data_IF_074438921227
#
_entry.id   IF_074438921227
#
_cell.length_a   1.000
_cell.length_b   1.000
_cell.length_c   1.000
_cell.angle_alpha   90.00
_cell.angle_beta   90.00
_cell.angle_gamma   90.00
#
_symmetry.space_group_name_H-M   'P 1'
#
loop_
_entity.id
_entity.type
_entity.pdbx_description
1 polymer ?
#
# COMPACT_ATOMS: atom_id res chain seq x y z
N UNK A 1 5.84 60.82 32.76
CA UNK A 1 6.83 59.34 32.34
C UNK A 1 6.34 58.01 32.38
N UNK A 2 4.99 57.35 33.26
CA UNK A 2 5.03 55.86 33.54
C UNK A 2 4.19 55.18 32.41
N UNK A 3 3.18 56.15 31.46
CA UNK A 3 2.41 55.48 30.22
C UNK A 3 3.62 54.92 29.29
N UNK A 4 4.57 55.49 29.05
CA UNK A 4 5.44 55.17 27.96
C UNK A 4 6.43 53.83 28.50
N UNK A 5 6.39 53.65 29.97
CA UNK A 5 7.20 52.69 30.27
C UNK A 5 6.11 50.91 30.30
N UNK A 6 5.02 51.26 30.50
CA UNK A 6 4.01 50.38 30.52
C UNK A 6 4.00 49.70 29.20
N UNK A 7 3.51 50.52 28.29
CA UNK A 7 3.26 50.26 26.65
C UNK A 7 4.83 49.39 26.10
N UNK A 8 5.90 50.27 26.77
CA UNK A 8 7.13 48.84 26.07
C UNK A 8 7.21 47.57 26.71
N UNK A 9 6.53 47.40 28.05
CA UNK A 9 6.46 46.04 28.86
C UNK A 9 5.29 45.18 28.30
N UNK A 10 4.51 45.61 27.92
CA UNK A 10 3.52 45.03 27.17
C UNK A 10 3.45 44.36 25.79
N UNK A 11 4.45 45.53 24.90
CA UNK A 11 5.24 44.67 24.10
C UNK A 11 6.03 43.18 24.02
N UNK A 12 6.75 43.77 25.12
CA UNK A 12 7.59 42.79 25.47
C UNK A 12 7.08 41.45 25.66
N UNK A 13 5.88 41.74 26.96
CA UNK A 13 5.25 40.39 27.11
C UNK A 13 4.77 39.35 25.79
N UNK A 14 3.97 40.41 25.02
CA UNK A 14 3.37 39.93 23.73
C UNK A 14 4.66 39.26 22.25
N UNK A 15 5.44 40.21 22.48
CA UNK A 15 6.97 39.36 22.25
C UNK A 15 7.02 37.76 22.87
N UNK A 16 7.48 38.33 23.82
CA UNK A 16 7.79 36.88 24.94
C UNK A 16 6.53 35.86 24.41
N UNK A 17 5.50 35.93 24.87
CA UNK A 17 4.42 34.97 24.23
C UNK A 17 4.72 34.50 22.84
N UNK A 18 4.36 35.65 22.00
CA UNK A 18 4.99 35.04 20.54
C UNK A 18 6.15 34.29 20.53
N UNK A 19 7.46 34.15 21.08
CA UNK A 19 8.88 33.50 21.30
C UNK A 19 8.15 31.90 21.99
N UNK A 20 7.21 32.19 22.90
CA UNK A 20 7.03 31.18 23.62
C UNK A 20 6.18 29.87 22.51
N UNK A 21 5.41 30.91 21.57
CA UNK A 21 4.47 30.26 20.91
C UNK A 21 5.00 29.31 19.53
N UNK A 22 6.39 29.57 19.35
CA UNK A 22 7.47 28.56 18.22
C UNK A 22 7.68 27.63 19.26
N UNK A 23 6.65 26.30 19.38
CA UNK A 23 7.22 24.85 19.39
C UNK A 23 7.82 24.31 19.11
N UNK A 24 9.24 24.34 18.78
CA UNK A 24 10.24 23.69 18.88
C UNK A 24 10.53 22.95 19.82
N UNK A 25 10.29 21.53 19.64
CA UNK A 25 10.04 20.34 20.58
C UNK A 25 8.94 19.81 21.13
N UNK A 26 7.86 19.62 19.83
CA UNK A 26 6.77 18.68 20.80
C UNK A 26 7.04 16.87 20.12
N UNK A 27 8.42 16.76 19.83
CA UNK A 27 8.77 15.12 19.27
C UNK A 27 9.75 14.69 20.08
N UNK A 28 9.35 13.57 20.67
CA UNK A 28 10.76 12.78 21.34
C UNK A 28 11.32 11.79 20.87
N UNK A 29 12.43 11.13 21.16
CA UNK A 29 13.51 10.49 20.64
C UNK A 29 12.21 9.06 20.30
N UNK A 30 12.77 8.33 19.39
CA UNK A 30 12.33 6.90 19.08
C UNK A 30 12.82 5.55 20.49
N UNK A 31 11.54 4.67 21.09
CA UNK A 31 12.44 3.93 22.38
C UNK A 31 13.21 3.05 21.43
N UNK A 32 14.41 2.64 21.35
CA UNK A 32 14.98 1.41 20.57
C UNK A 32 14.81 0.43 21.42
N UNK A 33 14.08 -0.81 21.02
CA UNK A 33 14.49 -2.50 21.25
C UNK A 33 14.84 -3.15 20.30
N UNK A 34 16.02 -4.20 21.13
CA UNK A 34 15.96 -5.60 20.11
C UNK A 34 15.11 -6.16 20.05
N UNK A 35 15.37 -7.07 18.73
CA UNK A 35 14.18 -8.12 18.74
C UNK A 35 12.87 -7.85 18.09
N UNK A 36 12.38 -8.69 17.58
CA UNK A 36 11.10 -9.02 16.88
C UNK A 36 10.00 -8.62 18.24
N UNK A 37 8.70 -7.65 17.59
CA UNK A 37 7.67 -7.54 19.22
C UNK A 37 6.93 -8.30 19.59
N UNK A 38 7.52 -8.43 20.78
CA UNK A 38 6.83 -10.07 21.41
C UNK A 38 5.66 -9.75 21.54
N UNK A 39 4.76 -8.52 21.11
CA UNK A 39 2.97 -8.83 21.31
C UNK A 39 2.57 -8.64 19.70
N UNK A 40 1.34 -9.37 20.06
CA UNK A 40 0.45 -8.77 18.57
C UNK A 40 -0.13 -7.81 18.78
N UNK A 41 -0.06 -6.71 17.61
CA UNK A 41 -0.58 -5.22 17.37
C UNK A 41 -1.42 -5.25 15.46
N UNK A 42 -2.04 -4.36 15.88
CA UNK A 42 -3.36 -4.03 14.72
C UNK A 42 -2.25 -3.60 13.33
N UNK A 43 -1.19 -2.92 13.90
CA UNK A 43 0.07 -2.67 12.80
C UNK A 43 0.49 -3.53 12.24
N UNK A 44 1.10 -4.48 13.30
CA UNK A 44 2.07 -5.74 12.81
C UNK A 44 1.09 -6.60 11.84
N UNK A 45 -0.09 -6.88 12.07
CA UNK A 45 -1.12 -7.86 11.39
C UNK A 45 -1.26 -7.28 10.35
N UNK A 46 -1.54 -5.83 9.90
CA UNK A 46 -1.53 -4.85 8.65
C UNK A 46 0.20 -4.90 8.15
N UNK A 47 1.33 -5.11 8.56
CA UNK A 47 2.13 -5.23 7.85
C UNK A 47 2.17 -6.95 7.69
N UNK A 48 2.19 -7.65 8.27
CA UNK A 48 2.24 -9.20 8.18
C UNK A 48 1.70 -9.72 6.58
N UNK A 49 0.13 -9.20 6.78
CA UNK A 49 -0.80 -8.77 5.52
C UNK A 49 -0.44 -8.72 4.58
N UNK A 50 0.19 -7.50 4.37
CA UNK A 50 0.98 -6.60 3.44
C UNK A 50 1.87 -7.73 2.36
N UNK A 51 3.18 -8.05 3.30
CA UNK A 51 4.05 -9.10 3.14
C UNK A 51 4.17 -10.13 2.50
N UNK A 52 3.11 -10.61 3.21
CA UNK A 52 2.78 -12.41 3.10
C UNK A 52 2.15 -12.49 1.85
N UNK A 53 1.22 -11.30 1.55
CA UNK A 53 -0.01 -11.80 0.40
C UNK A 53 0.56 -10.75 -1.08
N UNK A 54 1.65 -9.83 -0.92
CA UNK A 54 2.12 -8.76 -1.46
C UNK A 54 2.39 -9.42 -2.86
N UNK A 55 3.01 -10.53 -3.26
CA UNK A 55 3.87 -10.75 -4.37
C UNK A 55 2.80 -11.82 -5.59
N UNK A 56 1.93 -12.67 -4.67
CA UNK A 56 1.52 -14.10 -5.08
C UNK A 56 0.06 -13.29 -5.85
N UNK A 57 -0.71 -12.69 -4.61
CA UNK A 57 -2.53 -12.46 -4.39
C UNK A 57 -2.81 -11.51 -4.82
N UNK A 58 -3.45 -10.77 -5.05
CA UNK A 58 -4.70 -9.61 -5.33
C UNK A 58 -5.77 -9.39 -4.31
N UNK A 59 -5.62 -8.73 -2.94
CA UNK A 59 -6.65 -8.11 -2.54
C UNK A 59 -7.70 -7.37 -3.83
N UNK A 60 -8.68 -8.11 -3.39
CA UNK A 60 -10.05 -8.24 -3.97
C UNK A 60 -11.15 -6.88 -3.16
N UNK A 61 -11.39 -7.48 -2.15
CA UNK A 61 -12.33 -6.90 -1.24
C UNK A 61 -12.08 -7.26 0.44
N UNK A 62 -12.30 -6.12 1.13
CA UNK A 62 -12.16 -6.44 3.08
C UNK A 62 -13.15 -5.97 3.68
N UNK A 63 -13.91 -6.99 4.26
CA UNK A 63 -15.12 -6.86 4.68
C UNK A 63 -15.22 -7.51 6.00
N UNK A 64 -15.42 -6.75 7.33
CA UNK A 64 -15.20 -6.79 8.59
C UNK A 64 -13.74 -7.31 8.55
N UNK A 65 -13.92 -8.45 9.25
CA UNK A 65 -12.49 -9.38 9.85
C UNK A 65 -11.93 -10.49 8.47
N UNK A 66 -12.88 -10.45 7.51
CA UNK A 66 -12.52 -11.47 6.23
C UNK A 66 -11.93 -10.51 5.15
N UNK A 67 -10.93 -11.23 4.80
CA UNK A 67 -10.11 -10.77 3.58
C UNK A 67 -9.90 -11.49 2.42
N UNK A 68 -10.58 -10.70 0.95
CA UNK A 68 -10.57 -12.07 -0.18
C UNK A 68 -9.99 -11.32 -0.62
N UNK A 69 -9.27 -12.36 -2.01
CA UNK A 69 -8.05 -12.55 -2.74
C UNK A 69 -8.46 -13.22 -4.20
N UNK A 70 -7.94 -12.81 -4.92
CA UNK A 70 -8.05 -13.86 -6.31
C UNK A 70 -6.27 -14.28 -6.77
N UNK A 71 -6.40 -15.13 -6.97
CA UNK A 71 -4.88 -15.82 -7.03
C UNK A 71 -4.61 -15.47 -8.85
N UNK A 72 -3.04 -14.90 -8.73
CA UNK A 72 -2.79 -14.30 -10.50
C UNK A 72 -3.18 -15.47 -10.96
N UNK A 73 -3.73 -15.35 -12.45
CA UNK A 73 -3.88 -16.68 -13.67
C UNK A 73 -3.51 -16.32 -14.96
N UNK A 74 -2.43 -17.24 -14.99
CA UNK A 74 -1.48 -17.80 -15.69
C UNK A 74 -2.45 -18.72 -16.60
N UNK A 75 -3.03 -18.16 -17.91
CA UNK A 75 -3.17 -19.27 -18.79
C UNK A 75 -4.18 -20.17 -18.46
N UNK A 76 -5.50 -20.37 -19.39
CA UNK A 76 -6.29 -21.61 -19.60
C UNK A 76 -6.86 -21.97 -18.15
N UNK A 77 -6.59 -21.58 -17.22
CA UNK A 77 -7.22 -22.11 -15.70
C UNK A 77 -8.42 -20.82 -15.39
N UNK A 78 -9.27 -21.15 -14.33
CA UNK A 78 -10.24 -19.92 -13.82
C UNK A 78 -9.65 -19.32 -13.08
N UNK A 79 -10.41 -18.05 -12.83
CA UNK A 79 -10.04 -17.47 -11.49
C UNK A 79 -10.23 -18.00 -10.10
N UNK A 80 -9.20 -18.19 -9.16
CA UNK A 80 -9.71 -19.03 -7.92
C UNK A 80 -9.57 -17.80 -7.19
N UNK A 81 -10.42 -17.53 -6.05
CA UNK A 81 -10.84 -17.06 -4.81
C UNK A 81 -10.70 -17.16 -3.85
N UNK A 82 -9.66 -17.02 -2.97
CA UNK A 82 -9.77 -17.59 -1.35
C UNK A 82 -10.27 -16.43 -0.71
N UNK A 83 -10.10 -16.55 0.69
CA UNK A 83 -9.91 -15.96 1.89
C UNK A 83 -9.14 -16.23 3.26
N UNK A 84 -9.46 -15.13 4.19
CA UNK A 84 -8.49 -15.86 5.43
C UNK A 84 -9.42 -14.84 6.10
N UNK A 85 -9.74 -14.95 7.49
CA UNK A 85 -9.56 -14.22 8.71
C UNK A 85 -8.33 -12.88 9.32
N UNK A 86 -8.35 -12.17 9.85
CA UNK A 86 -7.65 -11.42 10.60
C UNK A 86 -6.84 -12.78 11.54
N UNK A 87 -7.62 -13.03 12.50
CA UNK A 87 -6.91 -14.51 13.17
C UNK A 87 -6.41 -15.09 12.79
N UNK A 88 -6.65 -15.82 11.35
CA UNK A 88 -6.10 -16.78 11.04
C UNK A 88 -4.66 -16.39 10.10
N UNK A 89 -4.53 -15.53 10.27
CA UNK A 89 -3.61 -14.37 9.88
C UNK A 89 -2.47 -14.47 10.73
N UNK A 90 -3.11 -13.65 12.52
CA UNK A 90 -2.35 -13.61 13.16
C UNK A 90 -1.86 -15.15 14.27
N UNK A 91 -2.56 -16.10 13.99
CA UNK A 91 -2.18 -17.53 13.84
C UNK A 91 -0.95 -17.95 13.02
N UNK A 92 -0.98 -17.46 11.67
CA UNK A 92 -0.30 -17.73 10.78
C UNK A 92 1.47 -17.49 11.09
N UNK A 93 1.42 -16.23 11.77
CA UNK A 93 2.62 -15.29 12.20
C UNK A 93 2.81 -15.63 13.49
N UNK A 94 2.17 -15.92 14.35
CA UNK A 94 2.51 -16.34 15.68
C UNK A 94 3.66 -17.08 16.04
N UNK A 95 4.38 -17.56 15.21
CA UNK A 95 5.70 -18.11 15.63
C UNK A 95 7.11 -17.13 15.54
N UNK A 96 6.36 -15.76 14.55
CA UNK A 96 7.26 -14.88 15.04
C UNK A 96 7.76 -14.69 16.07
N UNK A 97 6.55 -14.29 16.90
CA UNK A 97 6.70 -13.60 18.59
C UNK A 97 7.84 -13.82 18.69
N UNK A 98 7.88 -15.58 18.89
CA UNK A 98 8.50 -16.20 20.05
C UNK A 98 9.98 -16.33 19.08
N UNK A 99 10.03 -16.88 18.50
CA UNK A 99 11.86 -17.40 17.41
C UNK A 99 12.36 -16.57 17.94
N UNK A 100 13.46 -17.14 17.94
CA UNK A 100 15.04 -17.19 18.41
C UNK A 100 15.44 -16.20 17.12
N UNK A 101 15.32 -16.53 15.98
CA UNK A 101 15.76 -16.62 14.50
C UNK A 101 14.77 -16.13 13.78
N UNK A 102 14.36 -14.80 13.77
CA UNK A 102 12.63 -14.17 13.02
C UNK A 102 13.25 -14.12 11.55
N UNK A 103 14.34 -14.03 10.98
CA UNK A 103 14.65 -14.08 9.80
C UNK A 103 14.51 -14.93 8.78
N UNK A 104 15.11 -16.53 9.30
CA UNK A 104 14.27 -17.95 9.34
C UNK A 104 13.28 -18.10 9.18
N UNK A 105 12.28 -17.93 10.40
CA UNK A 105 11.03 -17.92 10.67
C UNK A 105 10.06 -17.06 9.51
N UNK A 106 10.37 -16.04 8.93
CA UNK A 106 9.52 -15.27 8.49
C UNK A 106 9.64 -15.90 6.95
N UNK A 107 11.37 -16.53 6.25
CA UNK A 107 11.26 -17.19 5.14
C UNK A 107 10.62 -18.34 4.67
N UNK A 108 10.37 -19.17 6.26
CA UNK A 108 9.53 -20.47 6.84
C UNK A 108 7.84 -19.97 5.93
N UNK A 109 7.67 -18.86 7.00
CA UNK A 109 6.38 -18.77 6.72
C UNK A 109 5.79 -17.55 5.30
N UNK A 110 6.71 -17.79 4.27
CA UNK A 110 6.78 -17.08 2.98
C UNK A 110 6.51 -17.86 1.65
N UNK A 111 6.63 -19.58 2.55
CA UNK A 111 6.80 -20.98 0.97
C UNK A 111 5.15 -20.51 1.25
N UNK A 112 5.42 -20.72 -0.37
CA UNK A 112 4.01 -20.24 -1.49
C UNK A 112 3.37 -21.88 -0.77
N UNK A 113 3.77 -22.81 -0.63
CA UNK A 113 3.06 -24.02 -0.33
C UNK A 113 2.29 -23.96 0.66
N UNK A 114 3.26 -23.64 1.80
CA UNK A 114 2.61 -23.21 3.32
C UNK A 114 1.35 -22.30 3.44
N UNK A 115 1.89 -20.90 2.52
CA UNK A 115 0.85 -20.06 2.58
C UNK A 115 -0.55 -20.51 2.27
N UNK A 116 -0.84 -20.79 0.72
CA UNK A 116 -1.30 -21.87 0.12
C UNK A 116 -2.51 -22.69 0.97
N UNK A 117 -1.98 -23.87 1.59
CA UNK A 117 -2.24 -24.62 2.21
C UNK A 117 -3.24 -24.09 3.49
N UNK A 118 -2.53 -23.01 4.39
CA UNK A 118 -2.90 -22.79 5.60
C UNK A 118 -3.57 -21.47 5.63
N UNK A 119 -4.09 -20.69 4.51
CA UNK A 119 -4.37 -19.36 4.44
C UNK A 119 -5.39 -19.25 3.16
N UNK A 120 -5.20 -19.98 2.49
CA UNK A 120 -6.12 -20.22 1.03
C UNK A 120 -7.35 -20.91 1.28
N UNK A 121 -8.22 -20.20 2.24
CA UNK A 121 -9.42 -21.10 2.38
C UNK A 121 -10.38 -20.92 1.20
N UNK A 122 -11.20 -21.72 0.04
CA UNK A 122 -11.60 -21.64 -0.89
C UNK A 122 -13.03 -21.06 -0.41
N UNK A 123 -13.86 -19.84 -1.14
CA UNK A 123 -14.96 -19.43 -0.98
C UNK A 123 -16.26 -20.10 -2.11
N UNK A 124 -16.54 -21.13 -0.89
CA UNK A 124 -17.80 -21.70 -1.07
C UNK A 124 -18.92 -20.89 -1.73
N UNK A 125 -19.54 -20.06 -1.24
CA UNK A 125 -20.69 -18.86 -1.12
C UNK A 125 -19.67 -17.55 -2.10
N UNK A 126 -20.03 -17.58 -3.40
CA UNK A 126 -19.25 -16.59 -4.14
C UNK A 126 -20.39 -15.78 -4.60
N UNK A 127 -21.83 -15.99 -4.80
CA UNK A 127 -22.87 -15.16 -4.83
C UNK A 127 -22.64 -14.07 -3.42
N UNK A 128 -22.26 -14.27 -2.24
CA UNK A 128 -22.32 -13.50 -1.10
C UNK A 128 -21.89 -12.14 -1.31
N UNK A 129 -20.56 -12.28 -2.48
CA UNK A 129 -19.78 -11.37 -2.45
C UNK A 129 -19.95 -10.60 -3.79
N UNK A 130 -20.69 -11.69 -4.44
CA UNK A 130 -20.88 -10.74 -6.13
C UNK A 130 -19.79 -11.51 -7.05
N UNK A 131 -19.33 -12.45 -6.68
CA UNK A 131 -17.69 -12.50 -7.45
C UNK A 131 -18.12 -13.63 -8.62
N UNK A 132 -18.08 -12.66 -9.87
CA UNK A 132 -17.94 -13.72 -11.21
C UNK A 132 -17.14 -14.86 -10.86
N UNK A 133 -17.93 -15.32 -12.18
CA UNK A 133 -16.44 -16.98 -12.40
C UNK A 133 -16.14 -16.62 -13.51
N UNK A 134 -14.78 -16.27 -13.57
CA UNK A 134 -14.11 -16.15 -15.15
C UNK A 134 -13.06 -17.00 -15.67
N UNK A 135 -13.48 -16.92 -16.89
CA UNK A 135 -12.52 -18.57 -17.83
C UNK A 135 -11.89 -17.72 -18.97
N UNK A 136 -10.86 -17.91 -19.37
CA UNK A 136 -10.18 -17.77 -20.29
C UNK A 136 -10.28 -18.91 -21.79
N UNK A 137 -11.23 -19.07 -22.75
CA UNK A 137 -11.23 -20.25 -23.36
C UNK A 137 -10.21 -19.66 -24.64
N UNK A 138 -10.21 -20.86 -25.45
CA UNK A 138 -9.37 -20.47 -26.76
C UNK A 138 -9.69 -19.84 -27.56
N UNK A 139 -8.69 -18.95 -28.26
CA UNK A 139 -8.62 -17.85 -29.24
C UNK A 139 -8.40 -16.80 -28.20
N UNK A 140 -8.40 -16.51 -27.28
CA UNK A 140 -8.82 -15.22 -25.97
C UNK A 140 -10.20 -15.32 -26.36
N UNK A 141 -11.01 -16.40 -26.09
CA UNK A 141 -12.27 -15.59 -25.39
C UNK A 141 -12.56 -15.68 -24.08
N UNK A 142 -13.47 -14.72 -23.44
CA UNK A 142 -12.84 -14.71 -22.21
C UNK A 142 -14.98 -15.25 -21.46
N UNK A 143 -14.73 -16.32 -21.46
CA UNK A 143 -16.27 -16.38 -20.74
C UNK A 143 -16.39 -16.00 -19.28
N UNK A 144 -17.39 -15.11 -19.28
CA UNK A 144 -17.93 -14.37 -17.37
C UNK A 144 -19.49 -14.85 -17.23
N UNK A 145 -19.69 -15.08 -16.28
CA UNK A 145 -20.52 -16.03 -15.24
C UNK A 145 -20.83 -14.86 -13.87
N UNK A 146 -21.74 -14.28 -14.30
CA UNK A 146 -21.88 -13.67 -12.53
C UNK A 146 -23.36 -14.73 -11.74
N UNK A 147 -23.83 -13.82 -10.85
CA UNK A 147 -25.19 -14.57 -10.00
C UNK A 147 -26.13 -14.71 -11.31
N UNK A 148 -26.52 -13.88 -11.77
CA UNK A 148 -27.36 -13.98 -12.67
C UNK A 148 -27.13 -14.00 -14.59
N UNK A 149 -26.21 -13.54 -14.74
CA UNK A 149 -25.64 -13.26 -16.55
C UNK A 149 -24.87 -14.48 -17.00
N UNK A 150 -24.73 -15.06 -17.76
CA UNK A 150 -23.23 -15.49 -18.60
C UNK A 150 -23.11 -14.71 -20.07
N UNK A 151 -22.07 -14.46 -20.30
CA UNK A 151 -21.86 -14.04 -21.53
C UNK A 151 -20.11 -14.32 -22.05
N UNK A 152 -19.63 -14.72 -23.33
CA UNK A 152 -18.68 -15.07 -23.90
C UNK A 152 -18.56 -13.72 -24.36
N UNK A 153 -17.16 -13.17 -24.32
CA UNK A 153 -16.04 -11.36 -24.83
C UNK A 153 -15.25 -12.14 -25.79
N UNK A 154 -15.45 -11.79 -26.88
CA UNK A 154 -14.37 -12.01 -28.10
C UNK A 154 -13.48 -10.88 -27.79
N UNK A 155 -12.08 -11.15 -26.40
CA UNK A 155 -11.27 -10.16 -26.75
C UNK A 155 -10.59 -9.48 -27.42
N UNK A 156 -9.85 -10.40 -28.37
CA UNK A 156 -9.37 -9.54 -29.66
C UNK A 156 -10.20 -8.75 -30.43
N UNK A 157 -11.53 -8.77 -30.64
CA UNK A 157 -12.52 -7.93 -31.01
C UNK A 157 -12.98 -6.67 -30.12
N UNK A 158 -13.06 -6.89 -28.76
CA UNK A 158 -13.79 -5.72 -27.93
C UNK A 158 -12.46 -4.67 -27.86
N UNK A 159 -10.99 -5.18 -27.81
CA UNK A 159 -9.74 -4.45 -27.46
C UNK A 159 -9.03 -4.54 -28.55
N UNK A 160 -9.48 -4.63 -30.07
CA UNK A 160 -8.75 -4.58 -31.16
C UNK A 160 -7.79 -2.82 -31.47
N UNK A 161 -8.57 -1.86 -30.29
CA UNK A 161 -7.82 -0.79 -30.49
C UNK A 161 -6.64 -0.61 -29.97
N UNK A 162 -6.20 -1.56 -28.93
CA UNK A 162 -5.34 -2.13 -27.83
C UNK A 162 -4.13 -3.21 -28.43
N UNK A 163 -4.85 -3.46 -29.71
CA UNK A 163 -3.76 -4.42 -30.81
C UNK A 163 -4.18 -6.13 -30.13
N UNK A 164 -4.51 -6.29 -29.44
CA UNK A 164 -5.38 -7.90 -28.53
C UNK A 164 -5.54 -8.48 -29.81
N UNK A 165 -4.62 -9.53 -29.74
CA UNK A 165 -5.12 -10.59 -31.24
C UNK A 165 -5.27 -12.35 -30.20
N UNK A 166 -5.66 -13.35 -30.85
CA UNK A 166 -6.15 -14.40 -30.79
C UNK A 166 -5.04 -15.48 -30.39
N UNK A 167 -3.30 -14.82 -30.65
CA UNK A 167 -2.81 -15.91 -30.16
C UNK A 167 -2.00 -15.52 -29.24
N UNK A 168 -2.16 -14.50 -28.54
CA UNK A 168 -1.74 -13.84 -27.48
C UNK A 168 -1.50 -14.10 -26.13
N UNK A 169 -0.38 -14.23 -25.42
CA UNK A 169 -0.14 -14.92 -23.94
C UNK A 169 -0.84 -13.59 -22.84
N UNK A 170 -1.95 -14.08 -22.66
CA UNK A 170 -2.70 -13.13 -22.00
C UNK A 170 -2.93 -13.61 -20.26
N UNK A 171 -2.61 -12.76 -19.39
CA UNK A 171 -3.13 -13.09 -18.05
C UNK A 171 -4.18 -11.95 -17.76
N UNK A 172 -5.33 -12.34 -16.88
CA UNK A 172 -6.26 -11.72 -16.54
C UNK A 172 -7.00 -11.80 -14.84
N UNK A 173 -6.58 -10.84 -14.49
CA UNK A 173 -6.82 -10.78 -12.62
C UNK A 173 -8.30 -9.51 -12.51
N UNK A 174 -8.69 -10.49 -11.25
CA UNK A 174 -9.80 -9.42 -10.95
C UNK A 174 -9.36 -8.45 -9.82
N UNK A 175 -9.72 -7.61 -10.48
CA UNK A 175 -8.84 -6.53 -9.58
C UNK A 175 -10.19 -5.57 -8.65
N UNK A 176 -10.89 -6.06 -8.75
CA UNK A 176 -12.39 -4.93 -8.05
C UNK A 176 -13.20 -5.62 -8.09
N UNK A 177 -14.31 -5.98 -7.23
CA UNK A 177 -15.82 -6.32 -7.62
C UNK A 177 -16.84 -5.63 -6.42
N UNK A 178 -17.56 -4.81 -6.81
CA UNK A 178 -19.15 -4.69 -6.17
C UNK A 178 -20.86 -5.49 -6.44
N UNK A 179 -21.59 -5.00 -5.63
CA UNK A 179 -23.24 -5.33 -6.36
C UNK A 179 -23.10 -4.92 -7.58
N UNK A 180 -22.83 -3.80 -8.59
CA UNK A 180 -22.99 -3.17 -9.87
C UNK A 180 -22.28 -3.68 -10.50
N UNK A 181 -20.67 -3.46 -10.39
CA UNK A 181 -19.67 -3.81 -11.33
C UNK A 181 -18.52 -4.63 -10.74
N UNK A 182 -17.50 -4.75 -11.42
CA UNK A 182 -16.35 -5.35 -11.56
C UNK A 182 -14.95 -5.26 -12.54
N UNK A 183 -14.08 -5.04 -11.98
CA UNK A 183 -12.84 -4.67 -13.04
C UNK A 183 -12.04 -5.78 -12.97
N UNK A 184 -11.96 -5.81 -14.14
CA UNK A 184 -10.78 -7.37 -14.53
C UNK A 184 -9.28 -6.63 -15.30
N UNK A 185 -8.18 -6.66 -14.80
CA UNK A 185 -6.55 -6.44 -15.59
C UNK A 185 -6.43 -7.19 -16.40
N UNK A 186 -6.19 -6.77 -17.40
CA UNK A 186 -5.66 -8.23 -18.26
C UNK A 186 -3.89 -7.26 -19.05
N UNK A 187 -3.05 -8.11 -18.72
CA UNK A 187 -1.61 -7.97 -19.23
C UNK A 187 -1.24 -9.22 -20.10
N UNK A 188 -0.73 -8.36 -21.42
CA UNK A 188 -0.54 -9.16 -22.65
C UNK A 188 1.05 -9.01 -22.99
N UNK A 189 1.58 -10.23 -22.66
CA UNK A 189 3.23 -10.70 -22.59
C UNK A 189 3.70 -10.47 -24.05
N UNK A 190 2.47 -10.84 -25.13
CA UNK A 190 3.13 -11.22 -26.30
C UNK A 190 3.37 -9.50 -27.32
N UNK A 191 2.99 -8.68 -26.54
CA UNK A 191 2.99 -6.93 -26.81
C UNK A 191 4.43 -6.56 -26.91
N UNK A 192 5.32 -6.27 -27.63
CA UNK A 192 6.65 -5.51 -27.64
C UNK A 192 6.34 -4.23 -26.94
N UNK A 193 5.36 -3.37 -27.00
CA UNK A 193 5.05 -2.12 -26.43
C UNK A 193 4.43 -2.50 -24.76
N UNK A 194 5.17 -2.04 -24.08
CA UNK A 194 4.89 -2.38 -22.58
C UNK A 194 3.49 -1.13 -22.43
N UNK A 195 4.06 -0.16 -23.12
CA UNK A 195 2.90 1.07 -22.31
C UNK A 195 1.29 0.51 -22.46
N UNK A 196 0.87 -0.09 -23.65
CA UNK A 196 -0.30 -0.85 -23.98
C UNK A 196 -0.63 -2.27 -23.88
N UNK A 197 0.52 -2.45 -22.93
CA UNK A 197 0.55 -4.08 -22.24
C UNK A 197 -0.67 -4.59 -21.12
N UNK A 198 -0.73 -4.00 -20.07
CA UNK A 198 -2.03 -3.58 -19.31
C UNK A 198 -3.36 -2.75 -19.67
N UNK A 199 -4.31 -3.43 -19.57
CA UNK A 199 -5.33 -3.35 -19.80
C UNK A 199 -6.72 -3.80 -18.83
N UNK A 200 -7.00 -2.55 -18.58
CA UNK A 200 -8.23 -2.28 -17.66
C UNK A 200 -9.75 -2.72 -18.18
N UNK A 201 -10.56 -3.24 -17.93
CA UNK A 201 -11.66 -4.19 -18.24
C UNK A 201 -12.58 -3.81 -17.01
N UNK A 202 -13.80 -2.72 -17.42
CA UNK A 202 -14.82 -2.09 -16.30
C UNK A 202 -16.14 -2.69 -16.64
N UNK A 203 -16.42 -3.78 -16.11
CA UNK A 203 -17.80 -4.49 -16.62
C UNK A 203 -19.09 -4.39 -15.33
N UNK A 204 -19.95 -3.85 -16.08
CA UNK A 204 -21.31 -3.82 -14.94
C UNK A 204 -22.00 -5.67 -14.88
N UNK A 205 -22.17 -5.99 -13.42
CA UNK A 205 -22.82 -7.19 -13.32
C UNK A 205 -23.58 -7.79 -14.05
N UNK A 206 -24.47 -7.49 -14.69
CA UNK A 206 -25.45 -7.64 -15.58
C UNK A 206 -25.07 -7.61 -17.03
N UNK A 207 -23.69 -7.68 -17.24
CA UNK A 207 -22.67 -8.44 -18.37
C UNK A 207 -23.05 -7.16 -19.86
N UNK A 208 -24.01 -6.04 -19.31
CA UNK A 208 -24.57 -5.18 -21.02
C UNK A 208 -23.53 -4.19 -21.04
N UNK A 209 -22.38 -3.21 -19.76
CA UNK A 209 -21.86 -2.68 -20.30
C UNK A 209 -20.64 -2.56 -19.86
N UNK A 210 -19.50 -2.10 -20.84
CA UNK A 210 -18.27 -2.40 -20.61
C UNK A 210 -17.41 -1.31 -21.26
N UNK A 211 -16.39 -1.16 -19.91
CA UNK A 211 -15.74 0.24 -20.50
C UNK A 211 -13.89 -0.37 -20.72
N UNK A 212 -13.08 -0.15 -21.50
CA UNK A 212 -12.07 -0.23 -21.40
C UNK A 212 -10.98 1.15 -21.79
N UNK A 213 -9.54 0.58 -20.78
CA UNK A 213 -8.50 1.63 -21.10
C UNK A 213 -7.48 1.15 -20.90
N UNK A 214 -6.19 1.46 -21.02
CA UNK A 214 -4.55 1.40 -20.49
C UNK A 214 -4.21 2.17 -19.72
N UNK A 215 -3.85 0.98 -18.74
CA UNK A 215 -3.55 1.25 -16.92
C UNK A 215 -2.13 2.11 -16.45
N UNK A 216 -2.14 3.43 -18.03
CA UNK A 216 -1.16 4.16 -17.86
C UNK A 216 -1.58 5.80 -17.04
N UNK A 217 -0.65 6.77 -16.74
CA UNK A 217 -1.33 7.81 -15.65
C UNK A 217 -2.05 8.61 -17.14
N UNK A 218 -1.37 8.50 -18.26
CA UNK A 218 -1.52 9.44 -19.41
C UNK A 218 -2.84 8.89 -20.03
N UNK A 219 -3.31 7.53 -20.15
CA UNK A 219 -4.21 6.93 -20.99
C UNK A 219 -5.86 7.02 -19.81
N UNK A 220 -5.70 6.92 -18.67
CA UNK A 220 -6.39 7.15 -17.38
C UNK A 220 -7.35 8.26 -17.56
N UNK A 221 -5.64 9.59 -17.48
CA UNK A 221 -6.64 10.72 -17.49
C UNK A 221 -7.23 11.00 -18.76
N UNK A 222 -7.02 10.84 -19.93
CA UNK A 222 -7.82 11.09 -21.52
C UNK A 222 -9.20 9.96 -21.39
N UNK A 223 -8.95 8.87 -20.71
CA UNK A 223 -10.08 7.98 -20.18
C UNK A 223 -11.03 9.05 -19.29
N UNK A 224 -10.71 9.58 -18.08
CA UNK A 224 -10.99 10.21 -17.20
C UNK A 224 -11.61 11.13 -17.61
N UNK A 225 -11.38 12.28 -18.20
CA UNK A 225 -11.46 13.35 -18.74
C UNK A 225 -13.00 12.89 -19.76
N UNK A 226 -13.21 11.77 -20.28
CA UNK A 226 -14.47 11.70 -21.12
C UNK A 226 -15.61 11.80 -20.32
N UNK A 227 -15.13 10.80 -19.04
CA UNK A 227 -16.43 10.52 -18.13
C UNK A 227 -17.29 9.00 -18.61
N UNK A 228 -16.47 8.47 -19.24
CA UNK A 228 -16.36 6.60 -19.05
C UNK A 228 -16.79 5.80 -18.05
N UNK A 229 -15.50 6.20 -16.94
CA UNK A 229 -15.06 5.54 -16.03
C UNK A 229 -16.17 6.18 -14.93
N UNK A 230 -17.21 7.27 -14.64
CA UNK A 230 -17.50 7.64 -13.46
C UNK A 230 -18.45 6.32 -12.62
N UNK A 231 -19.18 5.39 -13.63
CA UNK A 231 -19.96 4.53 -13.17
C UNK A 231 -19.31 3.35 -12.66
N UNK A 232 -18.08 3.58 -12.63
CA UNK A 232 -17.18 2.25 -11.91
C UNK A 232 -16.39 2.83 -10.35
N UNK A 233 -16.84 3.97 -10.30
CA UNK A 233 -15.84 4.74 -9.11
C UNK A 233 -15.95 3.97 -8.01
N UNK A 234 -17.04 3.28 -7.26
CA UNK A 234 -17.51 2.81 -6.38
C UNK A 234 -16.31 1.43 -6.27
N UNK A 235 -15.81 1.21 -7.43
CA UNK A 235 -14.78 -0.33 -7.08
C UNK A 235 -13.03 0.24 -6.90
N UNK A 236 -13.07 1.62 -6.90
CA UNK A 236 -12.12 1.94 -5.72
C UNK A 236 -11.78 2.54 -4.59
N UNK A 237 -10.93 2.04 -4.36
CA UNK A 237 -10.72 2.11 -2.93
C UNK A 237 -10.63 4.03 -2.53
N UNK A 238 -11.71 3.94 -1.40
CA UNK A 238 -11.72 5.08 -0.29
C UNK A 238 -10.52 5.42 -0.16
N UNK A 239 -9.95 6.48 -0.29
CA UNK A 239 -8.93 6.98 0.32
C UNK A 239 -8.72 8.24 1.74
N UNK A 240 -9.91 8.78 1.43
CA UNK A 240 -10.18 9.90 2.27
C UNK A 240 -11.57 9.50 3.00
N UNK A 241 -12.07 10.46 4.31
CA UNK A 241 -13.36 10.63 4.98
C UNK A 241 -14.70 10.70 3.88
N UNK A 242 -14.58 11.82 3.48
CA UNK A 242 -15.27 12.50 2.77
C UNK A 242 -15.89 11.75 0.91
N UNK A 243 -14.77 10.55 0.46
CA UNK A 243 -15.02 9.30 -0.24
C UNK A 243 -14.58 10.35 -1.61
N UNK A 244 -14.31 11.97 -1.28
CA UNK A 244 -13.50 12.36 -2.79
C UNK A 244 -12.65 11.84 -3.12
N UNK A 245 -11.41 11.06 -2.95
CA UNK A 245 -9.90 10.77 -3.46
C UNK A 245 -10.71 9.03 -3.31
N UNK A 246 -10.08 8.55 -4.67
CA UNK A 246 -10.18 7.31 -4.36
C UNK A 246 -8.68 6.39 -5.15
N UNK A 247 -8.22 5.52 -4.18
CA UNK A 247 -6.91 5.04 -4.83
C UNK A 247 -7.33 4.04 -6.81
N UNK A 248 -6.95 4.23 -7.40
CA UNK A 248 -7.03 3.62 -8.46
C UNK A 248 -5.58 2.93 -8.94
N UNK A 249 -5.10 1.71 -9.00
CA UNK A 249 -4.12 0.86 -10.04
C UNK A 249 -2.90 0.99 -9.29
N UNK A 250 -2.02 0.54 -8.63
CA UNK A 250 -0.59 0.42 -8.91
C UNK A 250 -0.19 1.23 -8.21
N UNK A 251 -0.69 1.73 -7.05
CA UNK A 251 -0.60 2.08 -4.89
C UNK A 251 -0.06 4.17 -5.41
N UNK A 252 -0.41 4.62 -7.05
CA UNK A 252 0.27 5.74 -7.07
C UNK A 252 -0.88 6.41 -7.78
N UNK A 253 -1.70 6.32 -8.38
CA UNK A 253 -3.01 6.88 -8.78
C UNK A 253 -3.79 7.26 -8.48
N UNK A 254 -4.10 8.67 -7.42
CA UNK A 254 -4.98 9.08 -7.16
C UNK A 254 -6.45 10.13 -7.73
N UNK A 255 -7.27 9.18 -7.62
CA UNK A 255 -8.87 10.00 -8.38
C UNK A 255 -9.21 10.90 -7.43
N UNK A 256 -9.38 11.88 -8.18
CA UNK A 256 -10.19 13.17 -7.54
C UNK A 256 -11.67 13.39 -7.96
N UNK A 257 -12.77 12.10 -7.59
CA UNK A 257 -14.05 12.22 -8.00
C UNK A 257 -14.68 13.50 -8.58
N UNK A 258 -14.64 14.63 -7.66
CA UNK A 258 -15.33 15.66 -7.74
C UNK A 258 -14.67 16.16 -9.08
N UNK A 259 -13.29 16.41 -9.34
CA UNK A 259 -12.81 17.12 -10.41
C UNK A 259 -12.54 16.60 -11.63
N UNK A 260 -12.71 14.91 -11.63
CA UNK A 260 -12.75 14.20 -12.24
C UNK A 260 -11.19 13.64 -12.91
N UNK A 261 -10.36 13.99 -12.30
CA UNK A 261 -8.63 14.44 -12.95
C UNK A 261 -8.32 12.81 -11.60
N UNK A 262 -6.66 13.10 -12.25
CA UNK A 262 -5.67 11.87 -11.23
C UNK A 262 -4.57 12.99 -11.10
N UNK A 263 -4.33 13.10 -9.80
CA UNK A 263 -3.45 13.66 -8.88
C UNK A 263 -2.25 12.41 -8.64
N UNK A 264 -1.15 13.13 -8.35
CA UNK A 264 0.10 12.80 -7.77
C UNK A 264 0.30 13.35 -6.65
N UNK A 265 1.23 12.65 -5.51
CA UNK A 265 1.89 13.18 -5.01
C UNK A 265 3.44 13.98 -5.40
N UNK A 266 4.27 14.67 -4.17
CA UNK A 266 5.43 15.45 -4.61
C UNK A 266 6.42 14.08 -4.72
N UNK A 267 7.57 14.04 -5.96
CA UNK A 267 8.85 13.01 -6.10
C UNK A 267 8.82 13.00 -4.77
N UNK A 268 9.42 13.29 -3.54
CA UNK A 268 9.91 13.27 -2.82
C UNK A 268 9.20 12.85 -1.50
N UNK A 269 7.69 12.49 -1.69
CA UNK A 269 7.15 11.89 -0.94
C UNK A 269 6.82 10.36 -1.16
N UNK A 270 6.37 9.63 -0.12
CA UNK A 270 5.96 8.28 -0.77
C UNK A 270 4.02 8.18 -0.10
N UNK A 271 3.57 7.62 -0.90
CA UNK A 271 2.57 6.93 -0.79
C UNK A 271 2.14 5.49 -0.13
N UNK A 272 1.56 5.36 1.06
CA UNK A 272 0.83 4.29 1.50
C UNK A 272 0.53 3.31 0.63
N UNK A 273 0.64 1.98 1.02
CA UNK A 273 0.24 0.94 -0.18
C UNK A 273 -1.48 1.07 -0.18
N UNK A 274 -2.11 1.61 0.96
CA UNK A 274 -3.52 1.44 0.96
C UNK A 274 -4.10 2.97 0.43
N UNK A 275 -3.25 3.70 0.09
CA UNK A 275 -3.29 5.19 -0.68
C UNK A 275 -4.00 6.25 0.47
N UNK A 276 -3.98 6.00 2.05
CA UNK A 276 -4.34 6.94 2.84
C UNK A 276 -3.67 7.62 3.42
N UNK A 277 -2.24 7.44 3.67
CA UNK A 277 -1.08 8.12 4.10
C UNK A 277 -0.05 8.77 3.03
N UNK A 278 0.35 9.71 3.43
CA UNK A 278 1.38 10.25 2.89
C UNK A 278 2.61 10.54 3.66
N UNK A 279 3.83 9.53 3.53
CA UNK A 279 5.18 9.75 4.02
C UNK A 279 6.23 11.30 3.33
N UNK A 280 6.04 11.97 4.32
CA UNK A 280 6.79 13.24 3.74
C UNK A 280 7.82 13.56 3.38
N UNK A 281 8.84 13.87 2.69
CA UNK A 281 10.21 14.51 2.62
C UNK A 281 11.01 12.78 2.75
N UNK A 282 10.35 11.62 2.16
CA UNK A 282 10.95 10.62 2.75
C UNK A 282 10.44 9.55 1.01
N UNK A 283 11.11 9.39 0.30
CA UNK A 283 11.31 8.68 -0.88
C UNK A 283 11.59 7.36 -1.15
N UNK A 284 10.70 6.43 -1.32
CA UNK A 284 10.62 4.99 -0.78
C UNK A 284 12.19 4.16 -0.34
N UNK A 285 13.06 5.20 -1.38
CA UNK A 285 14.96 4.26 -1.51
C UNK A 285 15.39 5.60 -0.44
N UNK A 286 14.91 6.52 -0.07
CA UNK A 286 15.93 7.41 0.40
C UNK A 286 15.27 8.06 1.86
N UNK A 287 15.58 7.32 3.04
CA UNK A 287 14.80 8.09 3.93
C UNK A 287 16.23 8.80 4.75
N UNK A 288 15.88 10.13 5.10
CA UNK A 288 17.43 10.66 6.05
C UNK A 288 16.96 10.39 7.75
N UNK A 289 18.26 10.86 8.32
CA UNK A 289 18.40 10.89 9.71
C UNK A 289 17.07 12.07 10.47
N UNK A 290 16.65 12.24 11.55
CA UNK A 290 16.12 13.32 11.84
C UNK A 290 14.55 13.16 11.67
N UNK A 291 13.71 14.37 11.64
CA UNK A 291 12.32 14.55 12.00
C UNK A 291 11.80 13.32 10.93
N UNK A 292 10.67 12.46 11.15
CA UNK A 292 10.04 11.89 10.33
C UNK A 292 8.50 12.50 10.40
N UNK A 293 7.73 12.54 9.32
CA UNK A 293 6.74 12.99 9.27
C UNK A 293 5.40 12.31 8.36
N UNK A 294 4.38 11.91 8.47
CA UNK A 294 3.27 11.09 8.18
C UNK A 294 1.82 11.91 8.37
N UNK A 295 1.51 12.47 6.69
CA UNK A 295 0.03 12.96 6.92
C UNK A 295 -1.30 11.92 6.14
N UNK A 296 -2.38 12.59 6.47
CA UNK A 296 -3.44 12.09 5.80
C UNK A 296 -3.25 12.61 4.47
N UNK A 297 -3.81 11.59 3.37
CA UNK A 297 -3.70 12.37 2.09
C UNK A 297 -4.95 13.18 1.88
N UNK A 298 -5.87 13.16 2.72
CA UNK A 298 -6.87 14.58 2.97
C UNK A 298 -6.22 16.01 3.46
N UNK A 299 -5.65 15.81 4.51
CA UNK A 299 -4.82 16.86 4.54
C UNK A 299 -3.40 17.00 3.79
N UNK A 300 -2.44 16.25 2.89
CA UNK A 300 -1.61 16.46 2.37
C UNK A 300 -2.16 17.29 1.05
N UNK A 301 -3.29 16.73 0.33
CA UNK A 301 -4.20 17.08 -1.24
C UNK A 301 -4.54 18.49 -0.55
N UNK A 302 -5.14 19.12 0.42
CA UNK A 302 -6.00 20.30 0.93
C UNK A 302 -4.10 21.25 1.32
N UNK A 303 -3.17 20.72 1.40
CA UNK A 303 -1.86 22.11 1.61
C UNK A 303 -1.54 22.09 3.59
N UNK A 304 -2.77 21.36 3.98
CA UNK A 304 -3.03 21.35 5.26
C UNK A 304 -1.42 20.73 6.31
N UNK A 305 -0.63 21.86 7.17
CA UNK A 305 0.50 21.03 8.05
C UNK A 305 0.04 20.45 9.01
N UNK A 306 -1.01 19.36 8.78
CA UNK A 306 -1.24 18.44 10.16
C UNK A 306 -0.72 17.34 9.63
N UNK A 307 -0.19 16.73 10.74
CA UNK A 307 0.79 15.51 10.62
C UNK A 307 -0.04 14.33 11.75
N UNK A 308 -0.31 13.43 10.93
CA UNK A 308 -0.78 11.97 11.53
C UNK A 308 0.60 11.36 12.65
N UNK A 309 1.74 12.02 12.14
CA UNK A 309 2.69 10.94 13.02
C UNK A 309 3.87 11.85 12.97
N UNK A 310 4.79 12.10 13.89
CA UNK A 310 6.06 12.87 14.26
C UNK A 310 6.70 12.41 14.77
N UNK A 311 7.98 11.92 14.55
CA UNK A 311 8.90 11.12 15.75
C UNK A 311 10.24 11.41 14.97
N UNK A 312 11.24 12.07 15.40
CA UNK A 312 12.63 11.72 15.63
C UNK A 312 13.37 10.67 15.67
N UNK A 313 13.80 10.05 14.13
CA UNK A 313 14.64 9.08 14.28
C UNK A 313 16.09 8.86 13.96
N UNK A 314 17.01 8.08 15.22
CA UNK A 314 18.62 8.70 14.83
C UNK A 314 19.11 7.49 14.66
N UNK A 315 19.74 7.37 13.47
CA UNK A 315 20.48 5.76 13.03
C UNK A 315 21.50 5.96 13.47
N UNK A 316 21.75 6.72 14.53
CA UNK A 316 23.53 6.15 15.17
C UNK A 316 23.20 5.70 16.10
N UNK A 317 22.12 5.95 17.23
CA UNK A 317 21.61 5.06 18.10
C UNK A 317 21.53 3.94 17.96
N UNK A 318 20.61 3.38 16.62
CA UNK A 318 20.09 2.29 16.08
C UNK A 318 21.93 1.50 15.88
N UNK A 319 22.37 2.12 15.04
CA UNK A 319 23.98 1.43 14.98
C UNK A 319 24.87 0.89 16.23
N UNK A 320 24.57 1.98 17.21
CA UNK A 320 24.38 1.44 18.94
C UNK A 320 24.29 0.68 19.12
N UNK A 321 22.97 0.63 18.90
CA UNK A 321 22.12 -0.58 19.93
C UNK A 321 22.37 -2.06 18.85
N UNK A 322 22.91 -1.79 17.96
CA UNK A 322 22.83 -3.00 17.12
C UNK A 322 24.16 -3.47 17.11
N UNK A 323 25.34 -2.55 18.07
CA UNK A 323 26.80 -2.99 17.99
C UNK A 323 27.64 -2.81 16.48
N UNK A 324 27.05 -2.38 15.80
CA UNK A 324 27.31 -2.24 14.31
C UNK A 324 28.98 -1.14 14.50
N UNK A 325 29.79 -1.96 13.89
CA UNK A 325 31.22 -0.91 13.63
C UNK A 325 31.31 -0.25 12.00
N UNK A 326 30.47 1.18 11.70
CA UNK A 326 30.05 1.54 10.84
C UNK A 326 30.23 2.62 10.82
N UNK A 327 30.47 3.35 9.50
CA UNK A 327 31.17 4.39 9.67
C UNK A 327 29.51 5.46 8.94
N UNK A 328 28.62 4.91 8.93
CA UNK A 328 27.05 5.51 8.66
C UNK A 328 26.02 4.66 7.99
N UNK A 329 25.34 5.44 7.56
CA UNK A 329 24.48 4.44 6.68
C UNK A 329 24.52 4.87 5.08
N UNK A 330 24.53 3.41 4.79
CA UNK A 330 24.99 3.52 3.36
C UNK A 330 23.28 3.55 2.31
N UNK A 331 21.95 3.03 3.12
CA UNK A 331 20.77 3.32 2.34
C UNK A 331 19.79 3.06 3.49
N UNK A 332 18.86 3.84 3.59
CA UNK A 332 17.67 3.61 4.10
C UNK A 332 16.06 3.57 3.31
N UNK A 333 15.20 2.51 3.68
CA UNK A 333 14.26 2.42 2.63
C UNK A 333 13.33 2.09 3.26
N UNK A 334 11.88 2.83 3.08
CA UNK A 334 10.75 2.46 3.57
C UNK A 334 10.15 1.11 2.91
N UNK A 335 9.74 0.09 3.58
CA UNK A 335 9.61 -1.39 3.01
C UNK A 335 8.00 -1.48 3.21
N UNK A 336 7.38 -0.61 4.46
CA UNK A 336 6.22 -0.38 4.63
C UNK A 336 5.77 0.13 5.44
N UNK A 337 4.71 1.06 5.04
CA UNK A 337 3.72 2.19 6.03
C UNK A 337 2.47 2.16 6.13
N UNK A 338 1.89 2.65 7.14
CA UNK A 338 0.29 3.22 7.26
C UNK A 338 0.31 4.17 8.34
N UNK A 339 -1.28 4.31 9.04
CA UNK A 339 -0.90 5.35 10.22
C UNK A 339 -0.15 4.61 11.47
N UNK A 340 -0.36 3.44 11.64
CA UNK A 340 -0.06 2.72 13.02
C UNK A 340 1.43 2.24 13.03
N UNK A 341 2.27 2.21 11.87
CA UNK A 341 3.20 1.11 11.76
C UNK A 341 4.40 1.60 10.26
N UNK A 342 5.34 1.41 10.79
CA UNK A 342 6.51 1.86 9.45
C UNK A 342 7.71 0.74 9.82
N UNK A 343 8.04 0.03 8.91
CA UNK A 343 9.05 -0.48 8.54
C UNK A 343 10.02 -0.32 7.79
N UNK A 344 11.17 -0.04 8.30
CA UNK A 344 12.51 0.41 7.45
C UNK A 344 13.63 -0.75 6.87
N UNK A 345 14.40 -0.72 6.37
CA UNK A 345 15.45 -1.39 6.24
C UNK A 345 16.64 -0.54 6.45
N UNK A 346 17.80 -0.80 6.93
CA UNK A 346 18.62 0.18 7.18
C UNK A 346 20.31 -0.47 7.33
N UNK A 347 20.47 0.01 5.64
CA UNK A 347 22.06 -0.59 5.82
C UNK A 347 23.31 0.41 6.26
N UNK A 348 24.10 -0.66 6.82
CA UNK A 348 25.34 0.44 7.77
C UNK A 348 26.19 -0.13 6.54
N UNK A 349 27.56 1.61 6.24
CA UNK A 349 28.72 1.11 5.98
C UNK A 349 29.90 0.46 7.08
N UNK A 350 30.41 -0.40 6.55
CA UNK A 350 31.44 -0.82 7.47
C UNK A 350 32.92 0.45 7.56
N UNK A 351 33.89 0.61 8.66
CA UNK A 351 35.01 1.25 8.88
C UNK A 351 35.91 1.53 7.24
N UNK A 352 36.09 0.31 7.17
CA UNK A 352 37.12 0.35 6.25
C UNK A 352 36.83 0.09 4.99
N UNK A 353 36.23 -1.22 4.53
CA UNK A 353 35.14 -1.53 3.22
C UNK A 353 34.31 -2.33 3.50
N UNK A 354 33.16 -2.39 2.92
CA UNK A 354 32.03 -3.56 2.25
C UNK A 354 30.55 -3.00 3.92
N UNK A 355 29.92 -3.84 4.26
CA UNK A 355 28.59 -3.69 4.96
C UNK A 355 29.09 -3.55 6.36
N UNK A 356 28.82 -3.06 7.12
CA UNK A 356 29.04 -3.62 8.82
C UNK A 356 27.42 -4.29 9.13
N UNK A 357 26.40 -4.38 8.47
CA UNK A 357 25.42 -4.78 8.69
C UNK A 357 24.02 -4.07 8.21
N UNK A 358 22.61 -4.98 8.16
CA UNK A 358 21.83 -4.17 7.67
C UNK A 358 20.80 -4.66 9.03
N UNK A 359 19.53 -3.85 9.27
CA UNK A 359 18.67 -4.03 10.44
C UNK A 359 17.38 -4.11 9.66
N UNK A 360 16.23 -4.33 10.28
CA UNK A 360 14.99 -3.98 9.61
C UNK A 360 14.25 -3.13 11.31
N UNK A 361 13.85 -1.68 10.78
CA UNK A 361 13.46 -0.96 12.02
C UNK A 361 11.93 -0.99 11.48
N UNK A 362 11.21 -1.94 12.99
CA UNK A 362 9.86 -1.73 12.75
C UNK A 362 9.37 -0.88 14.05
N UNK A 363 8.81 0.14 13.63
CA UNK A 363 8.79 1.47 14.38
C UNK A 363 7.00 1.01 14.52
N UNK A 364 6.31 1.07 15.56
CA UNK A 364 5.28 1.03 16.09
C UNK A 364 4.53 2.53 16.59
N UNK A 365 3.27 2.92 15.99
CA UNK A 365 3.17 4.33 16.26
C UNK A 365 2.06 4.38 17.24
N UNK A 366 1.08 2.54 16.91
CA UNK A 366 0.00 2.71 18.07
C UNK A 366 -0.47 3.67 19.44
N UNK A 367 0.78 3.13 20.49
CA UNK A 367 0.98 3.55 21.54
C UNK A 367 0.98 5.04 21.61
N UNK A 368 1.90 5.43 20.38
CA UNK A 368 2.12 7.00 20.64
C UNK A 368 2.79 7.45 19.25
N UNK A 369 2.15 8.62 18.46
CA UNK A 369 2.37 8.79 17.20
C UNK A 369 3.63 10.19 17.30
N UNK A 370 4.20 10.42 18.53
CA UNK A 370 5.08 11.48 19.01
C UNK A 370 6.05 10.90 19.45
N UNK A 371 6.38 9.73 20.31
CA UNK A 371 7.21 9.11 20.62
C UNK A 371 7.85 7.49 20.68
N UNK A 372 7.24 7.18 19.17
CA UNK A 372 6.95 5.48 19.08
C UNK A 372 8.36 4.36 19.67
N UNK A 373 7.39 3.42 19.79
CA UNK A 373 8.86 2.30 20.34
C UNK A 373 9.40 1.68 18.63
N UNK A 374 10.70 1.60 18.16
CA UNK A 374 11.32 0.77 17.22
C UNK A 374 11.89 -0.34 17.91
N UNK A 375 11.58 -1.16 16.96
CA UNK A 375 11.86 -2.73 17.13
C UNK A 375 12.95 -2.51 16.26
N UNK A 376 14.45 -3.64 16.52
CA UNK A 376 15.51 -3.65 15.65
C UNK A 376 15.79 -5.34 15.52
N UNK A 377 15.35 -5.60 14.52
CA UNK A 377 15.65 -7.06 14.07
C UNK A 377 15.99 -7.55 12.68
N UNK A 378 16.76 -8.39 12.46
CA UNK A 378 17.04 -8.61 11.43
C UNK A 378 16.05 -9.74 10.96
N UNK A 379 15.34 -9.09 9.90
CA UNK A 379 14.41 -10.08 8.76
C UNK A 379 14.77 -10.87 7.52
N UNK A 380 15.85 -10.09 6.88
CA UNK A 380 15.92 -10.21 5.37
C UNK A 380 15.27 -9.55 4.79
N UNK A 381 14.26 -8.42 4.80
CA UNK A 381 13.86 -7.78 3.99
C UNK A 381 14.73 -6.45 3.11
N UNK A 382 14.35 -6.54 2.07
CA UNK A 382 15.57 -5.44 1.66
C UNK A 382 14.95 -4.41 0.40
#
# INVERSE_FOLDING_TARGET
>A
MVKKRLRSLSVLIVFLLVITGCGKDQYQEVTYKKGFPKEDSRGLTEFMKSYLTGSTDQKILEMNDVTLFSTVNHQGHAIRYFKYTQDQLKEYYKPMITSKNPKKTLNELYQIERLEKLLHHSIQDKEKYDLPSIKILSNNQLEVKTTKHKKIFDLPSLLKKYGVKKSDELEINLYAVNSKCFALVIQDFSMKDRINSTIGLFITQNLTNIETTVITKEKLRETLSTGKLKNYYDLFTKIDKSGRYSLMFFNDMILDQKTNQLIGIKKDDYLSKNGKYVYISGTKDTISNGVQQIQTVENYLKGNKEYEAQFKLDFDSIAKKMNFKTSGVSHAKIQYFNEDYVVLNVLYNGKMVGTAGSVNVLIDLQKSKKQPTAYLVDLGIE
#
